data_IF_844749112011
#
_entry.id   IF_844749112011
#
_cell.length_a   1.000
_cell.length_b   1.000
_cell.length_c   1.000
_cell.angle_alpha   90.00
_cell.angle_beta   90.00
_cell.angle_gamma   90.00
#
_symmetry.space_group_name_H-M   'P 1'
#
loop_
_entity.id
_entity.type
_entity.pdbx_description
1 polymer ?
#
# COMPACT_ATOMS: atom_id res chain seq x y z
N UNK A 1 -1.93 -33.70 -1.52
CA UNK A 1 -1.56 -32.64 -2.74
C UNK A 1 -1.91 -31.25 -1.31
N UNK A 2 -0.78 -30.56 -1.58
CA UNK A 2 -1.00 -29.73 -0.06
C UNK A 2 -0.81 -28.74 -1.04
N UNK A 3 -2.17 -27.90 -1.68
CA UNK A 3 -2.33 -26.34 -1.78
C UNK A 3 -1.72 -25.70 -0.39
N UNK A 4 -1.18 -24.65 -0.95
CA UNK A 4 -0.37 -23.67 0.20
C UNK A 4 -1.32 -22.88 1.40
N UNK A 5 -1.00 -22.79 2.06
CA UNK A 5 -1.28 -22.08 3.04
C UNK A 5 -1.42 -20.21 3.12
N UNK A 6 -1.17 -19.69 2.12
CA UNK A 6 -0.85 -18.55 1.84
C UNK A 6 -2.30 -17.14 1.21
N UNK A 7 -3.02 -17.41 2.14
CA UNK A 7 -4.25 -16.49 2.22
C UNK A 7 -4.39 -16.31 3.62
N UNK A 8 -4.01 -15.73 4.68
CA UNK A 8 -3.99 -16.00 6.40
C UNK A 8 -4.95 -15.12 6.97
N UNK A 9 -6.40 -14.84 6.39
CA UNK A 9 -7.44 -14.23 6.66
C UNK A 9 -8.81 -14.36 6.85
N UNK A 10 -9.41 -15.19 6.44
CA UNK A 10 -10.68 -15.32 6.10
C UNK A 10 -11.06 -15.84 8.06
N UNK A 11 -11.20 -14.67 8.20
CA UNK A 11 -11.22 -15.56 10.10
C UNK A 11 -12.91 -15.98 9.56
N UNK A 12 -12.89 -16.89 10.25
CA UNK A 12 -14.23 -17.47 11.10
C UNK A 12 -15.57 -16.96 10.52
N UNK A 13 -15.70 -17.70 9.51
CA UNK A 13 -17.14 -17.49 8.88
C UNK A 13 -18.25 -18.45 9.84
N UNK A 14 -18.62 -17.54 10.95
CA UNK A 14 -20.05 -17.74 11.36
C UNK A 14 -21.14 -18.19 10.15
N UNK A 15 -21.39 -19.41 10.00
CA UNK A 15 -22.24 -20.12 9.49
C UNK A 15 -23.50 -19.50 8.83
N UNK A 16 -23.69 -18.72 8.44
CA UNK A 16 -24.99 -17.61 7.75
C UNK A 16 -25.12 -16.10 7.84
N UNK A 17 -23.40 -15.45 7.40
CA UNK A 17 -23.28 -14.31 7.31
C UNK A 17 -22.74 -14.38 6.29
N UNK A 18 -22.96 -13.05 5.26
CA UNK A 18 -22.06 -12.33 4.18
C UNK A 18 -20.97 -11.72 4.79
N UNK A 19 -19.97 -11.87 4.30
CA UNK A 19 -18.82 -11.32 4.01
C UNK A 19 -18.19 -10.60 3.09
N UNK A 20 -17.09 -9.89 3.60
CA UNK A 20 -16.02 -8.54 2.88
C UNK A 20 -14.92 -9.34 2.12
N UNK A 21 -14.42 -9.78 1.61
CA UNK A 21 -13.06 -9.58 1.43
C UNK A 21 -12.51 -8.24 0.84
N UNK A 22 -11.65 -7.30 1.10
CA UNK A 22 -11.08 -6.61 0.72
C UNK A 22 -9.50 -6.79 0.47
N UNK A 23 -9.34 -6.21 -0.67
CA UNK A 23 -7.40 -6.52 -0.62
C UNK A 23 -7.31 -5.65 -2.19
N UNK A 24 -6.26 -5.22 -2.14
CA UNK A 24 -5.73 -4.47 -3.49
C UNK A 24 -5.72 -4.88 -4.61
N UNK A 25 -6.40 -4.12 -5.62
CA UNK A 25 -6.15 -3.94 -6.77
C UNK A 25 -6.22 -4.19 -8.01
N UNK A 26 -4.43 -4.89 -7.85
CA UNK A 26 -3.77 -5.21 -9.08
C UNK A 26 -5.03 -6.22 -9.90
N UNK A 27 -4.14 -6.55 -11.27
CA UNK A 27 -4.96 -7.25 -11.79
C UNK A 27 -5.00 -9.02 -11.55
N UNK A 28 -4.20 -9.48 -11.11
CA UNK A 28 -4.39 -11.00 -10.75
C UNK A 28 -4.99 -10.99 -9.27
N UNK A 29 -5.77 -9.79 -8.39
CA UNK A 29 -6.65 -10.43 -7.26
C UNK A 29 -7.84 -10.01 -7.69
N UNK A 30 -8.10 -8.94 -9.33
CA UNK A 30 -9.45 -9.21 -9.87
C UNK A 30 -9.75 -10.16 -10.39
N UNK A 31 -9.01 -11.12 -11.02
CA UNK A 31 -9.12 -12.49 -11.64
C UNK A 31 -9.34 -13.42 -10.11
N UNK A 32 -8.77 -13.46 -9.36
CA UNK A 32 -9.12 -14.04 -7.69
C UNK A 32 -10.52 -13.56 -7.25
N UNK A 33 -10.89 -12.43 -7.26
CA UNK A 33 -11.99 -11.82 -7.13
C UNK A 33 -13.39 -12.82 -7.41
N UNK A 34 -13.01 -13.35 -8.68
CA UNK A 34 -14.55 -13.88 -9.78
C UNK A 34 -14.14 -15.07 -9.54
N UNK A 35 -13.33 -15.60 -8.72
CA UNK A 35 -12.91 -17.39 -8.26
C UNK A 35 -13.35 -17.55 -7.29
N UNK A 36 -13.35 -16.24 -6.43
CA UNK A 36 -13.70 -16.50 -4.56
C UNK A 36 -15.45 -16.09 -4.90
N UNK A 37 -15.92 -15.00 -5.44
CA UNK A 37 -17.33 -14.80 -5.56
C UNK A 37 -17.68 -16.22 -6.10
N UNK A 38 -17.99 -17.26 -7.32
CA UNK A 38 -17.74 -18.16 -7.79
C UNK A 38 -18.08 -19.38 -7.05
N UNK A 39 -16.87 -19.29 -6.21
CA UNK A 39 -17.07 -20.57 -4.72
C UNK A 39 -17.52 -20.31 -4.00
N UNK A 40 -17.56 -19.03 -3.38
CA UNK A 40 -18.38 -19.08 -1.65
C UNK A 40 -19.33 -17.35 -2.68
N UNK A 41 -20.72 -17.68 -2.68
CA UNK A 41 -21.70 -16.66 -2.90
C UNK A 41 -22.18 -15.78 -1.82
N UNK A 42 -21.29 -16.13 -0.86
CA UNK A 42 -21.52 -15.21 0.59
C UNK A 42 -20.51 -14.19 0.80
N UNK A 43 -19.33 -14.39 -0.06
CA UNK A 43 -18.46 -13.89 0.22
C UNK A 43 -18.61 -13.04 -1.28
N UNK A 44 -18.65 -11.33 -0.89
CA UNK A 44 -18.10 -9.84 -1.97
C UNK A 44 -16.65 -9.75 -1.61
N UNK A 45 -16.21 -9.64 -2.39
CA UNK A 45 -15.06 -9.20 -2.62
C UNK A 45 -14.86 -8.16 -3.67
N UNK A 46 -14.25 -6.80 -3.12
CA UNK A 46 -14.16 -5.64 -3.37
C UNK A 46 -12.54 -4.89 -3.27
N UNK A 47 -12.24 -4.18 -3.95
CA UNK A 47 -11.05 -3.09 -3.95
C UNK A 47 -10.57 -2.42 -3.15
N UNK A 48 -9.34 -2.71 -2.31
CA UNK A 48 -9.23 -1.76 -1.08
C UNK A 48 -9.11 -0.10 -1.81
N UNK A 49 -9.73 0.37 -1.26
CA UNK A 49 -10.19 2.31 -1.20
C UNK A 49 -8.67 2.87 -1.01
N UNK A 50 -7.89 2.81 -0.07
CA UNK A 50 -7.05 3.13 0.06
C UNK A 50 -5.65 2.83 -1.23
N UNK A 51 -5.98 1.72 -1.54
CA UNK A 51 -5.15 1.59 -3.20
C UNK A 51 -5.44 2.44 -4.07
N UNK A 52 -7.24 2.62 -4.45
CA UNK A 52 -7.18 3.37 -4.97
C UNK A 52 -7.14 4.68 -4.83
N UNK A 53 -7.20 5.39 -4.11
CA UNK A 53 -6.73 6.92 -3.86
C UNK A 53 -5.13 7.03 -3.51
N UNK A 54 -4.29 6.21 -3.76
CA UNK A 54 -3.19 6.00 -4.23
C UNK A 54 -2.73 5.86 -5.52
N UNK A 55 -3.62 5.27 -6.24
CA UNK A 55 -3.46 5.28 -7.92
C UNK A 55 -4.11 6.71 -7.95
N UNK A 56 -5.16 7.26 -7.81
CA UNK A 56 -5.61 8.21 -7.86
C UNK A 56 -4.58 9.85 -7.68
N UNK A 57 -4.08 9.97 -6.90
CA UNK A 57 -2.90 10.43 -5.98
C UNK A 57 -1.72 10.63 -6.97
N UNK A 58 -1.40 9.36 -7.90
CA UNK A 58 -0.69 9.31 -8.88
C UNK A 58 -0.80 9.76 -10.22
N UNK A 59 -1.89 9.46 -10.73
CA UNK A 59 -2.72 10.64 -11.90
C UNK A 59 -2.65 12.08 -11.59
N UNK A 60 -2.95 12.35 -10.04
CA UNK A 60 -2.48 14.01 -10.19
C UNK A 60 -1.62 14.90 -10.51
N UNK A 61 -0.29 13.43 -9.70
CA UNK A 61 0.93 13.88 -9.85
C UNK A 61 1.52 14.27 -11.35
N UNK A 62 0.78 13.44 -12.29
CA UNK A 62 0.74 13.50 -13.31
C UNK A 62 0.58 15.15 -14.52
N UNK A 63 -0.56 15.90 -13.74
CA UNK A 63 -0.92 17.24 -14.10
C UNK A 63 0.44 17.34 -13.88
N UNK A 64 1.09 18.88 -15.31
CA UNK A 64 2.04 19.10 -15.63
C UNK A 64 2.68 20.27 -14.67
N UNK A 65 2.13 21.08 -14.07
CA UNK A 65 2.10 22.21 -13.01
C UNK A 65 2.39 21.39 -11.62
N UNK A 66 1.64 20.07 -11.39
CA UNK A 66 1.82 19.27 -9.71
C UNK A 66 2.99 18.14 -10.47
N UNK A 67 3.76 17.91 -11.40
CA UNK A 67 5.03 16.86 -11.91
C UNK A 67 6.33 18.36 -11.92
N UNK A 68 6.35 19.16 -12.40
CA UNK A 68 7.17 20.44 -12.05
C UNK A 68 7.92 20.57 -10.51
N UNK A 69 6.53 20.83 -9.93
CA UNK A 69 6.75 21.36 -8.61
C UNK A 69 7.12 19.58 -7.46
N UNK A 70 6.81 18.90 -8.21
CA UNK A 70 7.30 17.54 -7.77
C UNK A 70 9.00 17.34 -8.20
N UNK A 71 9.14 17.29 -9.17
CA UNK A 71 10.60 16.65 -10.10
C UNK A 71 11.46 18.19 -8.88
N UNK A 72 11.46 19.09 -8.80
CA UNK A 72 12.32 20.37 -8.04
C UNK A 72 12.07 19.60 -6.66
N UNK A 73 10.97 19.25 -5.94
CA UNK A 73 11.45 18.87 -4.43
C UNK A 73 12.21 17.18 -4.52
N UNK A 74 12.66 16.87 -5.62
CA UNK A 74 12.78 15.58 -5.51
C UNK A 74 14.44 16.10 -5.55
N UNK A 75 14.94 17.29 -6.98
CA UNK A 75 16.00 17.10 -7.01
C UNK A 75 16.91 17.76 -5.56
N UNK A 76 15.40 18.45 -4.55
CA UNK A 76 15.99 18.97 -3.65
C UNK A 76 16.54 17.65 -2.19
N UNK A 77 15.31 16.59 -2.36
CA UNK A 77 16.02 15.34 -1.75
C UNK A 77 16.86 14.68 -1.79
N UNK A 78 17.19 14.91 -3.11
CA UNK A 78 18.61 13.90 -3.61
C UNK A 78 19.59 14.20 -3.60
N UNK A 79 19.69 16.17 -3.51
CA UNK A 79 20.70 16.64 -2.56
C UNK A 79 21.16 16.10 -0.73
N UNK A 80 20.15 16.12 -0.38
CA UNK A 80 20.07 15.95 0.87
C UNK A 80 20.11 14.16 1.11
N UNK A 81 19.91 12.97 0.23
CA UNK A 81 20.46 11.84 0.42
C UNK A 81 21.71 11.83 -0.07
N UNK A 82 22.32 12.59 -0.55
CA UNK A 82 23.45 12.41 -1.09
C UNK A 82 24.84 13.03 -0.56
N UNK A 83 24.50 14.02 0.27
CA UNK A 83 25.21 14.29 1.46
C UNK A 83 24.98 13.87 2.88
N UNK A 84 25.81 13.16 3.15
CA UNK A 84 26.12 12.49 4.29
C UNK A 84 25.88 13.54 5.93
N UNK A 85 26.40 14.97 5.75
CA UNK A 85 26.32 15.78 6.46
C UNK A 85 24.51 16.42 6.92
N UNK A 86 24.20 16.50 5.81
CA UNK A 86 22.90 17.06 5.85
C UNK A 86 21.56 16.11 6.63
N UNK A 87 21.87 14.42 5.77
CA UNK A 87 21.20 13.83 7.09
C UNK A 87 21.74 13.46 8.26
N UNK A 88 23.23 13.61 8.74
CA UNK A 88 23.54 13.74 9.89
C UNK A 88 22.83 15.01 10.62
N UNK A 89 22.48 15.76 9.74
CA UNK A 89 22.00 17.38 10.83
C UNK A 89 20.64 16.85 11.01
N UNK A 90 19.37 16.36 10.30
CA UNK A 90 18.72 15.89 9.94
C UNK A 90 18.35 15.37 11.29
N UNK A 91 19.18 14.33 11.07
CA UNK A 91 19.05 13.03 12.37
C UNK A 91 19.22 13.78 13.86
N UNK A 92 20.03 14.82 14.19
CA UNK A 92 20.57 15.46 15.40
C UNK A 92 19.19 16.28 15.34
N UNK A 93 18.46 16.88 14.59
CA UNK A 93 16.61 17.33 14.82
C UNK A 93 15.62 16.81 15.15
N UNK A 94 15.91 15.28 14.51
CA UNK A 94 14.14 14.42 15.06
C UNK A 94 14.32 13.63 16.44
N UNK A 95 15.49 13.81 17.75
CA UNK A 95 15.37 14.32 18.99
C UNK A 95 15.40 12.48 19.36
N UNK A 96 15.28 11.94 20.11
CA UNK A 96 15.38 10.39 20.65
C UNK A 96 14.67 9.26 20.33
N UNK A 97 13.13 10.07 19.57
CA UNK A 97 11.94 9.63 19.48
C UNK A 97 12.21 8.57 17.59
N UNK A 98 13.21 8.42 17.33
CA UNK A 98 13.46 8.12 16.04
C UNK A 98 14.15 6.58 15.94
N UNK A 99 14.43 6.28 17.11
CA UNK A 99 15.44 4.96 16.83
C UNK A 99 14.37 3.78 16.98
N UNK A 100 13.11 3.81 16.92
CA UNK A 100 12.59 2.32 17.73
C UNK A 100 12.18 1.31 16.27
N UNK A 101 12.32 1.58 14.99
CA UNK A 101 11.46 0.91 13.77
C UNK A 101 12.36 -0.46 12.95
N UNK A 102 13.75 0.36 13.24
CA UNK A 102 14.51 -1.12 12.24
C UNK A 102 15.72 -1.85 12.48
N UNK A 103 14.76 -2.60 13.58
CA UNK A 103 15.51 -4.06 14.24
C UNK A 103 14.28 -5.53 14.32
N UNK A 104 14.12 -5.37 13.40
CA UNK A 104 13.40 -7.40 13.06
C UNK A 104 13.43 -7.63 11.33
#
# INVERSE_FOLDING_TARGET
MALGRDVTTICALQTGKICGLVTDTPSSMQKLWRSVEAAMPKVLAMGCWAHILNLFSSDVKKLPRIFEHIEVAKDIVDLFARQVVAQEWLRNQQGPNGKESTAR
#
